data_IF_075093066395
#
_entry.id   IF_075093066395
#
_cell.length_a   1.000
_cell.length_b   1.000
_cell.length_c   1.000
_cell.angle_alpha   90.00
_cell.angle_beta   90.00
_cell.angle_gamma   90.00
#
_symmetry.space_group_name_H-M   'P 1'
#
loop_
_entity.id
_entity.type
_entity.pdbx_description
1 polymer ?
#
# COMPACT_ATOMS: atom_id res chain seq x y z
N UNK A 1 4.46 -6.06 -14.98
CA UNK A 1 5.19 -4.94 -15.15
C UNK A 1 5.06 -4.22 -13.90
N UNK A 2 4.97 -4.71 -12.62
CA UNK A 2 4.71 -3.61 -11.69
C UNK A 2 5.54 -2.44 -11.19
N UNK A 3 7.34 -2.99 -11.19
CA UNK A 3 7.72 -2.14 -11.34
C UNK A 3 8.22 -0.97 -12.32
N UNK A 4 7.77 -1.33 -13.40
CA UNK A 4 7.54 -0.30 -14.62
C UNK A 4 6.42 0.97 -14.37
N UNK A 5 5.52 0.32 -13.77
CA UNK A 5 4.25 0.98 -13.39
C UNK A 5 4.61 1.70 -11.89
N UNK A 6 5.16 1.23 -11.19
CA UNK A 6 6.13 2.54 -10.05
C UNK A 6 6.94 3.40 -10.48
N UNK A 7 7.57 2.79 -11.65
CA UNK A 7 8.86 4.05 -11.92
C UNK A 7 8.18 5.30 -13.07
N UNK A 8 7.11 4.86 -13.69
CA UNK A 8 6.25 5.44 -14.14
C UNK A 8 5.54 6.94 -13.34
N UNK A 9 5.04 6.20 -11.88
CA UNK A 9 3.82 6.86 -11.56
C UNK A 9 4.95 7.64 -10.76
N UNK A 10 6.09 7.28 -10.14
CA UNK A 10 6.82 7.98 -9.35
C UNK A 10 7.88 9.12 -9.58
N UNK A 11 8.45 8.66 -11.03
CA UNK A 11 9.13 9.47 -11.74
C UNK A 11 9.07 11.22 -11.78
N UNK A 12 8.26 11.89 -11.27
CA UNK A 12 7.51 13.09 -11.21
C UNK A 12 8.28 13.36 -9.60
N UNK A 13 8.24 12.96 -8.63
CA UNK A 13 8.74 13.14 -7.30
C UNK A 13 9.88 12.68 -6.89
N UNK A 14 10.96 12.11 -8.32
CA UNK A 14 12.05 11.35 -7.99
C UNK A 14 12.26 10.76 -6.65
N UNK A 15 11.12 9.74 -6.95
CA UNK A 15 11.04 8.53 -5.92
C UNK A 15 11.67 6.81 -6.60
N UNK A 16 12.72 6.35 -5.90
CA UNK A 16 12.92 5.40 -6.14
C UNK A 16 13.81 4.25 -5.33
N UNK A 17 12.75 4.68 -4.00
CA UNK A 17 12.99 3.37 -3.20
C UNK A 17 11.60 3.09 -2.97
N UNK A 18 11.08 1.99 -2.79
CA UNK A 18 9.89 1.33 -2.57
C UNK A 18 10.03 1.13 -1.20
N UNK A 19 11.29 0.96 -0.47
CA UNK A 19 10.93 1.10 1.01
C UNK A 19 10.45 2.40 1.77
N UNK A 20 10.85 3.53 0.59
CA UNK A 20 10.51 4.73 1.51
C UNK A 20 8.91 5.40 1.38
N UNK A 21 8.26 4.67 0.88
CA UNK A 21 6.85 4.96 0.92
C UNK A 21 6.24 3.87 1.73
N UNK A 22 4.74 4.45 1.44
CA UNK A 22 3.47 3.37 2.36
C UNK A 22 2.83 2.47 1.16
N UNK A 23 2.09 1.35 1.66
CA UNK A 23 1.91 0.46 0.64
C UNK A 23 0.13 0.00 1.10
N UNK A 24 -0.47 0.39 -0.30
CA UNK A 24 -1.62 -0.11 -0.17
C UNK A 24 -2.08 -1.30 -1.35
N UNK A 25 -2.10 -2.25 -1.66
CA UNK A 25 -2.50 -3.14 -2.35
C UNK A 25 -3.98 -4.00 -2.02
N UNK A 26 -4.41 -4.28 -3.31
CA UNK A 26 -5.84 -5.25 -2.99
C UNK A 26 -5.68 -6.42 -2.90
N UNK A 27 -5.84 -6.60 -1.55
CA UNK A 27 -5.52 -8.15 -1.36
C UNK A 27 -6.36 -9.59 -2.15
N UNK A 28 -5.79 -9.31 -3.50
CA UNK A 28 -6.31 -11.04 -4.06
C UNK A 28 -6.65 -12.03 -3.71
N UNK A 29 -4.99 -12.20 -3.16
CA UNK A 29 -4.85 -13.61 -2.40
C UNK A 29 -3.62 -13.47 -1.56
N UNK A 30 -3.04 -14.15 -0.49
CA UNK A 30 -1.51 -13.76 -0.06
C UNK A 30 -0.98 -14.21 -0.96
N UNK A 31 -0.80 -15.09 -1.55
CA UNK A 31 0.35 -15.28 -3.05
C UNK A 31 0.47 -14.33 -3.99
N UNK A 32 -0.41 -13.32 -4.15
CA UNK A 32 -0.38 -11.86 -5.23
C UNK A 32 0.75 -10.76 -4.01
N UNK A 33 0.29 -11.33 -2.52
CA UNK A 33 1.02 -9.85 -1.59
C UNK A 33 2.84 -10.51 -1.53
N UNK A 34 3.07 -11.74 -1.63
CA UNK A 34 3.97 -12.54 -1.46
C UNK A 34 4.92 -11.86 -2.89
N UNK A 35 4.08 -11.91 -4.06
CA UNK A 35 4.85 -11.84 -5.54
C UNK A 35 5.28 -10.05 -5.72
N UNK A 36 4.13 -9.35 -4.89
CA UNK A 36 4.72 -8.21 -5.33
C UNK A 36 5.82 -7.97 -4.05
N UNK A 37 6.00 -8.31 -2.98
CA UNK A 37 7.00 -8.45 -2.00
C UNK A 37 8.16 -8.75 -2.50
N UNK A 38 8.38 -9.49 -2.95
CA UNK A 38 9.36 -10.58 -3.53
C UNK A 38 9.81 -9.73 -4.63
N UNK A 39 9.11 -9.47 -5.23
CA UNK A 39 9.22 -9.34 -6.97
C UNK A 39 9.60 -7.43 -6.78
N UNK A 40 9.76 -6.62 -5.53
CA UNK A 40 10.38 -5.32 -5.29
C UNK A 40 11.16 -4.91 -4.29
N UNK A 41 11.36 -5.98 -3.57
CA UNK A 41 12.55 -6.07 -2.59
C UNK A 41 12.02 -4.81 -1.59
N UNK A 42 10.49 -5.39 -1.45
CA UNK A 42 9.55 -4.78 -0.07
C UNK A 42 10.35 -5.27 1.29
N UNK A 43 10.30 -4.55 2.70
CA UNK A 43 10.32 -5.45 3.89
C UNK A 43 8.76 -5.38 4.10
N UNK A 44 8.79 -6.61 4.86
CA UNK A 44 7.59 -7.36 5.24
C UNK A 44 6.75 -6.54 5.98
N UNK A 45 6.66 -5.39 6.96
CA UNK A 45 6.20 -4.23 7.18
C UNK A 45 5.42 -3.42 6.30
N UNK A 46 5.80 -3.09 5.32
CA UNK A 46 4.93 -2.71 3.82
C UNK A 46 3.61 -3.20 3.99
N UNK A 47 3.44 -4.70 3.73
CA UNK A 47 2.15 -5.07 3.35
C UNK A 47 1.50 -5.58 4.82
N UNK A 48 1.90 -5.15 6.04
CA UNK A 48 1.19 -5.29 7.37
C UNK A 48 -0.53 -5.03 7.23
N UNK A 49 -0.90 -3.62 6.99
CA UNK A 49 -1.99 -3.47 7.10
C UNK A 49 -2.84 -3.96 6.08
N UNK A 50 -2.59 -4.30 4.93
CA UNK A 50 -2.78 -5.21 3.41
C UNK A 50 -3.10 -6.55 4.13
N UNK A 51 -1.93 -7.41 5.05
CA UNK A 51 -2.43 -8.57 5.32
C UNK A 51 -3.41 -8.86 6.73
N UNK A 52 -3.15 -7.54 7.31
CA UNK A 52 -4.30 -7.82 8.59
C UNK A 52 -5.50 -7.87 7.66
N UNK A 53 -6.20 -6.91 6.68
CA UNK A 53 -7.49 -6.73 6.54
C UNK A 53 -7.58 -7.97 5.80
N UNK A 54 -6.92 -8.52 5.01
CA UNK A 54 -6.85 -9.78 4.37
C UNK A 54 -7.44 -10.82 5.33
N UNK A 55 -6.61 -11.09 6.19
CA UNK A 55 -6.52 -12.14 7.55
C UNK A 55 -7.78 -11.87 8.51
N UNK A 56 -8.73 -10.82 8.63
CA UNK A 56 -9.63 -10.16 9.52
C UNK A 56 -11.32 -10.13 8.81
N UNK A 57 -11.03 -9.92 6.97
CA UNK A 57 -12.28 -9.98 6.09
C UNK A 57 -11.93 -10.73 5.02
N UNK A 58 -10.83 -10.89 4.76
CA UNK A 58 -10.40 -11.39 3.29
C UNK A 58 -10.90 -10.89 2.39
N UNK A 59 -10.71 -11.10 0.77
CA UNK A 59 -10.56 -10.18 -0.42
C UNK A 59 -12.19 -9.87 -0.82
N UNK A 60 -12.08 -8.85 -0.12
CA UNK A 60 -13.55 -8.26 -0.26
C UNK A 60 -13.73 -7.16 -1.70
N UNK A 61 -13.16 -7.93 -2.44
CA UNK A 61 -13.06 -6.91 -3.96
C UNK A 61 -12.82 -5.84 -3.98
N UNK A 62 -13.20 -5.04 -4.41
CA UNK A 62 -13.01 -3.25 -4.01
C UNK A 62 -13.21 -2.42 -3.44
N UNK A 63 -14.15 -3.26 -2.26
CA UNK A 63 -13.94 -2.33 -0.78
C UNK A 63 -12.51 -2.88 0.23
N UNK A 64 -11.49 -3.54 -0.44
CA UNK A 64 -10.69 -3.99 0.61
C UNK A 64 -9.85 -2.91 0.36
N UNK A 65 -9.21 -2.54 -0.69
CA UNK A 65 -8.42 -1.12 -0.19
C UNK A 65 -8.76 0.22 0.60
N UNK A 66 -9.88 0.31 0.55
CA UNK A 66 -10.65 1.05 1.35
C UNK A 66 -10.54 1.02 2.93
N UNK A 67 -10.89 -0.32 3.22
CA UNK A 67 -10.66 -1.00 4.46
C UNK A 67 -9.00 -0.80 4.75
N UNK A 68 -7.97 -0.92 4.09
CA UNK A 68 -6.58 -0.93 4.43
C UNK A 68 -6.16 0.54 4.55
N UNK A 69 -6.50 1.42 3.87
CA UNK A 69 -6.50 2.73 3.79
C UNK A 69 -7.25 3.06 5.40
N UNK A 70 -8.20 2.66 5.88
CA UNK A 70 -8.68 3.24 7.46
C UNK A 70 -7.66 2.33 8.10
N UNK A 71 -7.66 1.21 8.19
CA UNK A 71 -6.72 0.15 9.08
C UNK A 71 -5.30 0.99 9.11
N UNK A 72 -5.03 1.38 7.74
CA UNK A 72 -3.23 2.01 8.15
C UNK A 72 -3.18 2.74 9.10
N UNK A 73 -4.90 4.34 8.59
CA UNK A 73 -4.76 5.63 8.98
C UNK A 73 -5.00 5.49 10.96
N UNK A 74 -5.68 4.31 11.23
CA UNK A 74 -6.28 3.99 12.71
C UNK A 74 -4.76 3.54 13.28
N UNK A 75 -3.68 2.01 13.14
CA UNK A 75 -2.60 2.24 13.24
C UNK A 75 -1.59 3.05 13.51
N UNK A 76 -1.12 4.01 12.63
CA UNK A 76 -0.63 5.28 12.37
C UNK A 76 -0.65 6.18 13.33
N UNK A 77 -1.95 6.22 14.04
CA UNK A 77 -2.26 6.88 15.30
C UNK A 77 -2.37 6.24 16.20
N UNK A 78 -2.62 5.10 16.54
CA UNK A 78 -2.83 4.53 17.69
C UNK A 78 -0.99 4.53 18.15
N UNK A 79 0.21 4.18 17.36
CA UNK A 79 1.05 3.57 17.75
C UNK A 79 1.69 4.76 17.55
N UNK A 80 1.69 5.99 17.60
CA UNK A 80 2.12 7.51 17.49
C UNK A 80 2.91 7.60 16.06
N UNK A 81 2.93 7.40 15.21
CA UNK A 81 3.50 7.89 13.92
C UNK A 81 3.18 9.31 13.61
N UNK A 82 4.04 9.74 12.75
CA UNK A 82 4.03 11.03 12.35
C UNK A 82 3.17 11.41 11.37
N UNK A 83 2.43 10.90 10.85
CA UNK A 83 1.23 10.81 9.59
C UNK A 83 0.73 9.77 9.48
N UNK A 84 -0.61 10.05 8.29
CA UNK A 84 -1.73 9.09 8.38
C UNK A 84 -1.07 7.56 7.61
N UNK A 85 0.06 7.95 6.88
CA UNK A 85 0.80 6.80 6.44
C UNK A 85 1.90 5.79 6.80
N UNK A 86 1.82 5.45 7.83
CA UNK A 86 2.85 4.86 8.79
C UNK A 86 4.27 5.74 8.64
N UNK A 87 4.01 6.75 9.01
CA UNK A 87 5.11 8.12 9.37
C UNK A 87 6.00 8.32 7.98
N UNK A 88 5.54 8.03 7.25
CA UNK A 88 5.96 8.20 5.74
C UNK A 88 4.92 9.06 4.80
N UNK A 89 5.86 9.77 4.22
CA UNK A 89 5.12 11.23 3.06
C UNK A 89 4.31 10.65 1.68
N UNK A 90 5.13 9.64 1.14
CA UNK A 90 4.61 9.29 0.05
C UNK A 90 3.75 7.52 -0.10
N UNK A 91 3.27 7.34 -1.07
CA UNK A 91 2.23 6.17 -0.68
C UNK A 91 1.83 5.71 -2.28
N UNK A 92 1.68 4.28 -2.57
CA UNK A 92 0.72 3.85 -3.66
C UNK A 92 -0.13 2.94 -3.18
N UNK A 93 -1.30 3.24 -3.94
CA UNK A 93 -2.69 2.69 -3.74
C UNK A 93 -2.63 1.48 -4.80
N UNK A 94 -2.89 0.10 -5.13
CA UNK A 94 -2.84 -0.61 -6.50
C UNK A 94 -4.10 -1.27 -5.51
N UNK A 95 -5.01 -1.80 -6.91
CA UNK A 95 -6.23 -2.54 -7.38
C UNK A 95 -5.74 -3.28 -8.16
N UNK A 96 -6.50 -4.52 -8.51
CA UNK A 96 -6.10 -5.14 -9.13
C UNK A 96 -7.18 -6.24 -9.47
N UNK A 97 -7.55 -6.07 -10.90
CA UNK A 97 -8.48 -6.70 -11.42
C UNK A 97 -8.57 -7.41 -12.87
N UNK A 98 -9.75 -8.60 -13.29
CA UNK A 98 -10.08 -9.25 -14.29
C UNK A 98 -9.32 -8.51 -15.61
N UNK A 99 -8.68 -9.29 -16.74
CA UNK A 99 -7.42 -9.45 -17.44
C UNK A 99 -6.34 -8.98 -17.51
N UNK A 100 -5.67 -8.90 -16.20
CA UNK A 100 -5.18 -7.94 -15.52
C UNK A 100 -5.02 -6.82 -15.89
N UNK A 101 -6.07 -5.69 -15.47
CA UNK A 101 -5.91 -4.44 -14.93
C UNK A 101 -5.46 -4.22 -13.68
N UNK A 102 -4.25 -3.20 -13.80
CA UNK A 102 -3.78 -2.36 -12.49
C UNK A 102 -3.97 -1.26 -12.60
N UNK A 103 -4.75 -0.96 -11.58
CA UNK A 103 -5.20 0.54 -11.29
C UNK A 103 -3.91 1.15 -9.94
N UNK A 104 -3.22 2.51 -10.27
CA UNK A 104 -2.13 3.27 -9.55
C UNK A 104 -2.15 4.24 -9.04
N UNK A 105 -2.92 4.44 -7.83
CA UNK A 105 -2.88 6.07 -7.16
C UNK A 105 -1.49 5.99 -6.67
N UNK A 106 -0.80 7.38 -6.37
CA UNK A 106 -0.32 7.61 -5.92
C UNK A 106 -0.83 8.77 -4.99
N UNK A 107 -0.73 8.68 -3.18
CA UNK A 107 -1.11 9.27 -2.50
C UNK A 107 -0.12 10.01 -1.74
N UNK A 108 -0.54 10.90 -1.07
CA UNK A 108 0.18 12.06 0.19
C UNK A 108 -0.18 11.90 1.62
N UNK A 109 0.66 11.68 2.14
CA UNK A 109 0.38 11.27 3.60
C UNK A 109 0.05 12.36 4.19
N UNK A 110 -1.03 12.91 5.61
CA UNK A 110 -1.03 14.27 6.16
C UNK A 110 -0.72 14.10 7.55
N UNK A 111 0.07 14.75 7.92
CA UNK A 111 0.38 14.86 9.38
C UNK A 111 -0.69 14.83 10.54
N UNK A 112 -0.13 13.54 11.63
CA UNK A 112 -1.48 13.12 12.57
C UNK A 112 -0.71 14.57 13.73
N UNK A 113 -2.05 15.37 14.11
CA UNK A 113 -1.91 16.64 14.71
C UNK A 113 -1.71 16.05 16.22
N UNK A 114 -0.11 16.46 17.32
CA UNK A 114 -0.47 15.88 18.99
C UNK A 114 -1.69 16.01 19.72
#
# INVERSE_FOLDING_TARGET
>A
NIERILAEAFKPLGISDWNSIFWIAHPGGPAILDQVEAKLGLEKEKMKATREVLKEYGNMASGSVLFILDEMRKRSAEDGKATTGEGLEWGVLFGFGPGLTVETVVLHSIPIAA
#
